data_IF_405914725211
#
_entry.id   IF_405914725211
#
_cell.length_a   1.000
_cell.length_b   1.000
_cell.length_c   1.000
_cell.angle_alpha   90.00
_cell.angle_beta   90.00
_cell.angle_gamma   90.00
#
_symmetry.space_group_name_H-M   'P 1'
#
loop_
_entity.id
_entity.type
_entity.pdbx_description
1 polymer ?
#
# COMPACT_ATOMS: atom_id res chain seq x y z
N UNK A 1 -31.13 -25.88 31.46
CA UNK A 1 -29.73 -24.97 31.11
C UNK A 1 -28.92 -25.30 30.30
N UNK A 2 -28.92 -25.36 29.26
CA UNK A 2 -28.24 -25.15 28.05
C UNK A 2 -26.71 -24.58 28.12
N UNK A 3 -25.17 -25.14 28.15
CA UNK A 3 -24.45 -24.56 28.15
C UNK A 3 -24.70 -23.65 26.77
N UNK A 4 -24.05 -22.55 26.50
CA UNK A 4 -23.69 -21.61 25.20
C UNK A 4 -22.76 -22.62 25.13
N UNK A 5 -22.12 -22.61 24.00
CA UNK A 5 -21.23 -23.77 23.51
C UNK A 5 -20.17 -22.53 23.04
N UNK A 6 -18.81 -22.68 23.46
CA UNK A 6 -17.37 -21.80 23.96
C UNK A 6 -17.00 -21.53 22.13
N UNK A 7 -17.77 -21.54 21.05
CA UNK A 7 -17.07 -21.93 19.73
C UNK A 7 -16.96 -20.40 19.50
N UNK A 8 -17.92 -19.32 19.64
CA UNK A 8 -17.39 -17.92 19.22
C UNK A 8 -15.76 -17.45 20.11
N UNK A 9 -15.51 -17.67 21.42
CA UNK A 9 -14.80 -17.35 22.02
C UNK A 9 -12.92 -18.10 21.26
N UNK A 10 -13.49 -19.11 20.92
CA UNK A 10 -12.75 -20.17 19.81
C UNK A 10 -12.34 -19.83 18.75
N UNK A 11 -13.11 -19.09 18.00
CA UNK A 11 -13.19 -18.32 16.86
C UNK A 11 -12.77 -16.85 16.77
N UNK A 12 -12.82 -16.12 17.55
CA UNK A 12 -11.92 -14.99 18.10
C UNK A 12 -10.78 -15.28 18.64
N UNK A 13 -10.17 -15.98 19.07
CA UNK A 13 -8.71 -16.45 19.88
C UNK A 13 -8.01 -16.78 18.40
N UNK A 14 -9.00 -17.62 17.08
CA UNK A 14 -8.33 -18.13 15.87
C UNK A 14 -7.97 -16.80 15.31
N UNK A 15 -8.40 -15.84 15.03
CA UNK A 15 -8.37 -14.41 14.50
C UNK A 15 -7.37 -13.73 14.98
N UNK A 16 -6.47 -14.19 16.10
CA UNK A 16 -5.46 -12.87 16.42
C UNK A 16 -4.43 -13.17 14.97
N UNK A 17 -4.34 -12.31 14.66
CA UNK A 17 -3.10 -12.37 13.61
C UNK A 17 -1.72 -11.76 14.38
N UNK A 18 -0.61 -12.14 13.93
CA UNK A 18 0.60 -11.52 14.52
C UNK A 18 0.59 -10.13 13.55
N UNK A 19 0.65 -9.54 14.10
CA UNK A 19 0.56 -8.11 13.80
C UNK A 19 1.64 -7.68 13.20
N UNK A 20 3.32 -7.99 13.62
CA UNK A 20 4.17 -7.87 13.11
C UNK A 20 4.89 -8.47 11.70
N UNK A 21 3.99 -9.33 11.54
CA UNK A 21 4.40 -10.38 10.58
C UNK A 21 3.18 -10.63 9.79
N UNK A 22 1.85 -9.84 9.68
CA UNK A 22 1.02 -9.89 9.21
C UNK A 22 1.08 -9.55 7.73
N UNK A 23 0.67 -10.29 6.56
CA UNK A 23 0.49 -9.52 5.28
C UNK A 23 -0.32 -10.45 4.55
N UNK A 24 -1.06 -10.13 3.84
CA UNK A 24 -2.37 -11.18 2.85
C UNK A 24 -1.54 -11.76 1.81
N UNK A 25 -1.96 -12.57 1.44
CA UNK A 25 -1.52 -13.77 0.66
C UNK A 25 -1.80 -12.88 -0.86
N UNK A 26 -1.09 -13.73 -1.87
CA UNK A 26 -1.44 -13.65 -2.97
C UNK A 26 -3.05 -14.41 -3.95
N UNK A 27 -3.35 -15.25 -2.58
CA UNK A 27 -4.90 -15.64 -2.97
C UNK A 27 -5.87 -14.41 -2.11
N UNK A 28 -6.04 -13.66 -1.03
CA UNK A 28 -6.03 -12.57 -0.46
C UNK A 28 -6.34 -11.50 -1.47
N UNK A 29 -5.36 -11.28 -2.22
CA UNK A 29 -5.64 -10.20 -2.81
C UNK A 29 -5.90 -10.40 -4.16
N UNK A 30 -6.05 -11.63 -5.12
CA UNK A 30 -6.99 -11.81 -6.46
C UNK A 30 -8.66 -12.04 -5.89
N UNK A 31 -9.08 -12.71 -4.57
CA UNK A 31 -10.57 -12.71 -4.30
C UNK A 31 -10.68 -11.25 -3.79
N UNK A 32 -9.73 -10.17 -3.35
CA UNK A 32 -10.17 -8.78 -3.66
C UNK A 32 -10.72 -8.37 -4.71
N UNK A 33 -9.58 -8.55 -5.41
CA UNK A 33 -9.49 -8.06 -7.29
C UNK A 33 -10.53 -8.80 -7.70
N UNK A 34 -11.01 -9.97 -7.55
CA UNK A 34 -12.04 -10.19 -7.98
C UNK A 34 -13.70 -9.62 -7.39
N UNK A 35 -13.68 -9.32 -6.35
CA UNK A 35 -14.48 -8.47 -5.33
C UNK A 35 -14.72 -7.27 -6.13
N UNK A 36 -13.63 -6.74 -6.50
CA UNK A 36 -13.77 -5.21 -7.03
C UNK A 36 -14.04 -4.90 -8.94
N UNK A 37 -14.03 -6.35 -9.42
CA UNK A 37 -14.69 -6.07 -11.15
C UNK A 37 -16.02 -5.59 -10.96
N UNK A 38 -16.51 -6.15 -10.09
CA UNK A 38 -18.40 -5.59 -10.11
C UNK A 38 -18.57 -4.23 -9.32
N UNK A 39 -17.57 -3.72 -9.01
CA UNK A 39 -17.66 -2.26 -8.29
C UNK A 39 -17.12 -1.14 -9.28
N UNK A 40 -18.26 -0.36 -9.39
CA UNK A 40 -17.82 1.04 -10.51
C UNK A 40 -17.10 1.84 -9.30
N UNK A 41 -15.81 1.60 -9.22
CA UNK A 41 -15.11 2.69 -8.04
C UNK A 41 -14.88 4.03 -9.28
N UNK A 42 -15.50 4.92 -8.47
CA UNK A 42 -15.63 6.15 -9.39
C UNK A 42 -14.33 6.83 -8.90
N UNK A 43 -13.08 6.43 -9.33
CA UNK A 43 -11.56 6.82 -9.77
C UNK A 43 -10.79 7.04 -11.24
N UNK A 44 -10.76 8.74 -10.97
CA UNK A 44 -10.32 9.55 -12.30
C UNK A 44 -8.66 9.84 -12.06
N UNK A 45 -7.81 9.25 -12.89
CA UNK A 45 -6.45 9.71 -12.71
C UNK A 45 -6.23 11.13 -13.01
N UNK A 46 -5.05 11.38 -12.55
CA UNK A 46 -4.56 12.92 -12.87
C UNK A 46 -4.68 13.21 -14.12
N UNK A 47 -4.24 12.21 -14.97
CA UNK A 47 -3.86 12.17 -16.28
C UNK A 47 -5.41 12.37 -17.21
N UNK A 48 -5.85 12.17 -16.93
CA UNK A 48 -7.83 12.10 -17.14
C UNK A 48 -8.39 13.46 -16.87
N UNK A 49 -8.13 13.80 -15.77
CA UNK A 49 -8.23 15.40 -14.71
C UNK A 49 -7.59 15.61 -15.92
N UNK A 50 -6.04 15.79 -16.13
CA UNK A 50 -5.04 17.04 -17.02
C UNK A 50 -5.60 17.00 -18.58
N UNK A 51 -5.87 15.65 -19.33
CA UNK A 51 -6.59 15.43 -20.49
C UNK A 51 -8.10 16.65 -20.67
N UNK A 52 -8.94 16.00 -19.37
CA UNK A 52 -10.35 16.93 -19.56
C UNK A 52 -9.67 18.70 -19.63
N UNK A 53 -9.11 19.19 -18.71
CA UNK A 53 -8.96 20.61 -18.29
C UNK A 53 -8.15 21.14 -19.51
N UNK A 54 -7.37 20.20 -20.61
CA UNK A 54 -6.91 20.44 -21.77
C UNK A 54 -7.64 20.36 -22.87
N UNK A 55 -8.56 19.82 -23.00
CA UNK A 55 -9.71 19.37 -23.67
C UNK A 55 -10.56 20.77 -23.82
N UNK A 56 -11.28 21.18 -22.50
CA UNK A 56 -11.85 22.33 -22.29
C UNK A 56 -10.72 23.61 -22.49
N UNK A 57 -9.66 24.24 -22.36
CA UNK A 57 -8.90 25.26 -22.70
C UNK A 57 -8.52 25.25 -24.15
N UNK A 58 -8.74 23.86 -24.84
CA UNK A 58 -8.46 23.89 -26.68
C UNK A 58 -9.97 24.21 -26.73
N UNK A 59 -11.27 23.82 -26.47
CA UNK A 59 -12.03 24.38 -26.85
C UNK A 59 -12.33 26.14 -27.11
N UNK A 60 -12.15 25.89 -25.57
CA UNK A 60 -11.76 27.87 -25.46
C UNK A 60 -10.93 28.66 -26.25
N UNK A 61 -9.86 28.29 -26.60
CA UNK A 61 -9.05 28.84 -27.50
C UNK A 61 -9.07 28.17 -29.17
N UNK A 62 -10.17 27.77 -29.11
CA UNK A 62 -11.27 26.95 -30.44
C UNK A 62 -9.83 26.74 -31.37
N UNK A 63 -8.88 25.84 -30.82
CA UNK A 63 -8.26 24.58 -31.30
C UNK A 63 -9.12 23.50 -32.14
N UNK A 64 -10.12 23.66 -32.48
CA UNK A 64 -11.38 22.27 -33.47
C UNK A 64 -10.30 21.24 -34.16
N UNK A 65 -8.83 21.62 -34.19
CA UNK A 65 -7.85 20.11 -35.10
C UNK A 65 -7.56 19.04 -34.48
N UNK A 66 -7.20 19.46 -32.69
CA UNK A 66 -7.14 18.81 -31.63
C UNK A 66 -7.88 17.80 -31.25
N UNK A 67 -9.22 18.22 -31.63
CA UNK A 67 -10.30 17.44 -31.05
C UNK A 67 -10.43 15.71 -31.52
N UNK A 68 -9.93 15.67 -32.69
CA UNK A 68 -9.44 13.88 -32.91
C UNK A 68 -8.78 13.55 -32.13
N UNK A 69 -7.01 14.18 -31.95
CA UNK A 69 -6.21 13.70 -30.76
C UNK A 69 -6.71 13.63 -29.82
N UNK A 70 -6.95 14.45 -29.17
CA UNK A 70 -7.55 14.13 -27.99
C UNK A 70 -8.86 13.10 -27.58
N UNK A 71 -9.59 12.52 -28.44
CA UNK A 71 -10.45 11.36 -28.61
C UNK A 71 -9.34 9.84 -28.56
N UNK A 72 -8.47 9.81 -29.35
CA UNK A 72 -7.49 9.21 -29.82
C UNK A 72 -6.92 8.85 -28.29
N UNK A 73 -6.36 10.09 -27.43
CA UNK A 73 -5.65 10.12 -26.30
C UNK A 73 -6.57 9.41 -25.75
N UNK A 74 -7.62 9.83 -24.86
CA UNK A 74 -8.89 9.30 -24.69
C UNK A 74 -9.15 7.89 -24.62
N UNK A 75 -9.22 7.18 -25.72
CA UNK A 75 -9.02 5.97 -25.91
C UNK A 75 -8.00 5.15 -25.46
N UNK A 76 -7.12 5.28 -25.39
CA UNK A 76 -5.98 4.70 -25.14
C UNK A 76 -5.74 4.69 -23.55
N UNK A 77 -6.17 5.62 -23.11
CA UNK A 77 -6.16 5.71 -21.57
C UNK A 77 -6.73 4.48 -21.08
N UNK A 78 -6.42 3.41 -20.81
CA UNK A 78 -7.25 2.38 -20.40
C UNK A 78 -7.28 2.35 -18.30
N UNK A 79 -8.80 3.56 -18.04
CA UNK A 79 -8.65 3.46 -16.48
C UNK A 79 -9.63 2.48 -16.08
N UNK A 80 -9.57 1.30 -16.55
CA UNK A 80 -9.93 0.04 -15.70
C UNK A 80 -9.73 -0.34 -14.60
N UNK A 81 -10.94 -0.88 -13.60
CA UNK A 81 -10.48 -1.29 -12.49
C UNK A 81 -9.19 -2.38 -12.31
N UNK A 82 -9.11 -3.27 -13.24
CA UNK A 82 -8.38 -4.57 -13.39
C UNK A 82 -6.59 -4.07 -13.84
N UNK A 83 -6.35 -2.91 -14.25
CA UNK A 83 -5.24 -2.69 -14.79
C UNK A 83 -4.59 -1.71 -13.87
N UNK A 84 -5.66 -0.98 -13.43
CA UNK A 84 -5.04 -0.29 -12.14
C UNK A 84 -4.62 -1.31 -10.52
N UNK A 85 -5.38 -2.15 -10.54
CA UNK A 85 -5.36 -3.03 -9.71
C UNK A 85 -3.74 -3.81 -9.76
N UNK A 86 -3.77 -4.18 -11.35
CA UNK A 86 -2.16 -4.53 -11.42
C UNK A 86 -0.80 -3.94 -11.23
N UNK A 87 -0.97 -2.51 -11.72
CA UNK A 87 0.00 -1.58 -11.93
C UNK A 87 0.21 -0.80 -10.24
N UNK A 88 -1.14 -0.84 -9.20
CA UNK A 88 -0.49 -0.64 -8.03
C UNK A 88 -0.51 -1.55 -7.00
N UNK A 89 0.05 -2.70 -7.22
CA UNK A 89 -0.50 -3.88 -6.70
C UNK A 89 0.26 -3.38 -5.12
N UNK A 90 1.32 -3.44 -5.24
CA UNK A 90 2.39 -3.17 -4.16
C UNK A 90 1.15 -2.07 -3.39
N UNK A 91 0.91 -1.05 -3.35
CA UNK A 91 0.31 0.18 -2.75
C UNK A 91 -0.57 -0.57 -2.14
N UNK A 92 -1.61 -0.73 -2.83
CA UNK A 92 -2.94 -1.29 -2.77
C UNK A 92 -2.62 -2.80 -1.52
N UNK A 93 -1.63 -3.46 -1.28
CA UNK A 93 -1.60 -4.45 -0.42
C UNK A 93 -0.87 -3.82 0.62
N UNK A 94 -0.39 -3.03 0.61
CA UNK A 94 0.38 -2.10 1.76
C UNK A 94 -0.96 -1.58 2.33
N UNK A 95 -1.49 -1.06 1.65
CA UNK A 95 -2.77 -0.09 2.03
C UNK A 95 -4.05 -1.19 2.87
N UNK A 96 -3.97 -2.26 2.31
CA UNK A 96 -4.92 -3.16 3.24
C UNK A 96 -4.13 -4.12 4.26
N UNK A 97 -2.90 -3.97 4.20
CA UNK A 97 -1.85 -4.40 5.36
C UNK A 97 -2.29 -3.82 6.46
N UNK A 98 -2.24 -2.49 6.10
CA UNK A 98 -1.93 -1.42 7.27
C UNK A 98 -3.37 -1.21 7.74
N UNK A 99 -4.38 -1.14 6.93
CA UNK A 99 -5.89 -1.32 7.31
C UNK A 99 -6.32 -2.07 8.39
N UNK A 100 -5.68 -3.10 8.29
CA UNK A 100 -6.05 -5.03 8.80
C UNK A 100 -5.15 -4.51 9.94
N UNK A 101 -3.96 -4.52 9.84
CA UNK A 101 -3.08 -3.87 11.24
C UNK A 101 -3.61 -2.93 12.15
N UNK A 102 -4.11 -1.80 11.61
CA UNK A 102 -4.54 -0.87 12.40
C UNK A 102 -5.90 -1.29 13.22
N UNK A 103 -6.70 -2.06 12.51
CA UNK A 103 -7.94 -2.51 13.14
C UNK A 103 -7.81 -3.88 14.34
N UNK A 104 -6.59 -4.12 14.16
CA UNK A 104 -5.98 -5.13 15.27
C UNK A 104 -5.03 -4.63 16.23
N UNK A 105 -3.85 -3.87 15.90
CA UNK A 105 -3.21 -3.41 16.64
C UNK A 105 -3.43 -1.62 17.10
N UNK A 106 -4.20 -1.20 16.22
CA UNK A 106 -4.02 0.30 16.91
C UNK A 106 -3.04 1.22 15.92
N UNK A 107 -2.81 2.24 16.28
CA UNK A 107 -1.64 3.11 15.88
C UNK A 107 -0.64 2.46 16.21
N UNK A 108 -0.22 1.81 17.22
CA UNK A 108 0.93 0.90 17.76
C UNK A 108 1.35 0.01 17.12
N UNK A 109 0.15 -1.20 16.75
CA UNK A 109 0.40 -2.13 15.70
C UNK A 109 0.74 -2.03 14.32
N UNK A 110 0.35 -0.11 14.02
CA UNK A 110 0.86 -0.05 12.22
C UNK A 110 2.79 0.66 12.94
N UNK A 111 2.87 1.29 14.06
CA UNK A 111 4.64 1.24 13.80
C UNK A 111 5.12 -0.52 13.96
N UNK A 112 4.62 -0.74 14.97
CA UNK A 112 5.39 -1.78 15.03
C UNK A 112 5.40 -2.84 13.70
N UNK A 113 4.63 -2.72 12.76
CA UNK A 113 4.35 -3.35 11.77
C UNK A 113 5.32 -2.74 10.63
N UNK A 114 5.17 -1.52 10.43
CA UNK A 114 6.17 -0.77 9.46
C UNK A 114 7.69 -0.85 9.33
N UNK A 115 8.17 -1.32 11.37
CA UNK A 115 9.35 -1.27 11.40
C UNK A 115 9.99 -2.57 10.63
N UNK A 116 9.16 -3.72 10.59
CA UNK A 116 9.95 -4.82 10.07
C UNK A 116 10.87 -4.55 8.74
N UNK A 117 10.54 -3.86 7.62
CA UNK A 117 10.93 -4.40 6.55
C UNK A 117 11.68 -2.41 6.41
N UNK A 118 12.05 -1.68 7.11
CA UNK A 118 12.41 -0.53 7.45
C UNK A 118 14.22 -0.77 7.36
N UNK A 119 14.78 -0.53 6.35
CA UNK A 119 16.30 -0.34 6.16
C UNK A 119 16.76 0.43 7.05
N UNK A 120 16.43 0.93 7.77
CA UNK A 120 17.48 1.62 8.69
C UNK A 120 17.51 1.26 9.92
N UNK A 121 16.18 0.23 10.61
CA UNK A 121 16.36 -0.56 11.57
C UNK A 121 16.67 -1.74 11.32
N UNK A 122 16.52 -2.70 10.51
CA UNK A 122 17.26 -3.91 10.20
C UNK A 122 18.66 -3.23 9.94
N UNK A 123 19.40 -2.44 9.57
CA UNK A 123 20.82 -1.97 9.68
C UNK A 123 21.15 -1.45 10.95
N UNK A 124 20.25 -0.85 11.49
CA UNK A 124 20.65 -0.90 13.49
C UNK A 124 20.78 -2.08 14.03
N UNK A 125 19.96 -2.90 13.87
CA UNK A 125 19.95 -4.45 14.38
C UNK A 125 20.99 -5.26 13.73
N UNK A 126 21.55 -5.39 12.54
CA UNK A 126 22.80 -5.70 12.37
C UNK A 126 23.85 -5.35 13.21
N UNK A 127 24.01 -3.92 12.88
CA UNK A 127 25.09 -3.27 13.89
C UNK A 127 25.14 -3.67 15.06
N UNK A 128 23.76 -3.57 15.82
CA UNK A 128 23.90 -4.09 17.46
C UNK A 128 23.98 -5.56 17.49
N UNK A 129 23.75 -6.15 16.71
CA UNK A 129 24.01 -7.92 16.79
C UNK A 129 25.41 -8.23 17.03
N UNK A 130 26.36 -6.93 15.85
CA UNK A 130 27.53 -7.09 15.89
C UNK A 130 28.73 -6.55 16.91
N UNK A 131 28.92 -6.78 18.14
CA UNK A 131 29.66 -6.55 18.88
C UNK A 131 31.21 -5.70 18.80
N UNK A 132 31.82 -6.17 17.15
CA UNK A 132 32.79 -6.05 17.10
C UNK A 132 32.44 -4.66 15.84
N UNK A 133 31.61 -4.52 15.40
CA UNK A 133 31.43 -4.07 14.46
C UNK A 133 30.57 -2.48 14.76
N UNK A 134 29.77 -2.52 16.20
CA UNK A 134 29.43 -1.91 17.08
C UNK A 134 30.57 -0.83 17.73
N UNK A 135 31.49 -1.90 18.07
CA UNK A 135 32.38 -0.83 19.18
C UNK A 135 33.19 -0.40 17.94
N UNK A 136 33.77 -0.78 16.84
CA UNK A 136 34.17 -0.24 15.87
C UNK A 136 34.17 1.31 15.52
N UNK A 137 32.34 1.37 15.13
CA UNK A 137 31.59 2.70 14.85
C UNK A 137 31.50 3.47 15.68
N UNK A 138 31.47 2.82 16.93
CA UNK A 138 31.80 4.63 18.08
C UNK A 138 32.74 4.51 18.29
N UNK A 139 33.70 3.68 18.43
CA UNK A 139 35.22 4.43 18.58
C UNK A 139 35.95 5.09 17.56
N UNK A 140 34.99 5.21 16.00
CA UNK A 140 35.59 5.60 14.80
C UNK A 140 35.07 7.41 15.32
N UNK A 141 33.95 7.50 15.98
CA UNK A 141 33.72 8.76 16.12
C UNK A 141 33.85 9.65 17.29
N UNK A 142 34.83 8.99 17.99
CA UNK A 142 35.78 9.43 19.12
C UNK A 142 37.08 10.49 18.53
N UNK A 143 37.77 10.12 17.55
CA UNK A 143 38.57 10.72 16.96
C UNK A 143 38.28 12.29 16.70
N UNK A 144 38.97 12.99 16.83
CA UNK A 144 38.49 14.06 16.76
C UNK A 144 38.91 14.42 15.15
N UNK A 145 38.57 15.03 14.31
CA UNK A 145 38.56 15.81 13.21
C UNK A 145 39.99 17.00 13.31
N UNK A 146 40.75 16.38 12.81
CA UNK A 146 42.27 17.33 12.88
C UNK A 146 42.12 18.75 11.66
#
# INVERSE_FOLDING_TARGET
STPIKSSAASDVYKRQIDIRTFSITDKDYADFAEFMQDKKVPYESDTRRALKALKKAAEDDRFADLKNKFEQVEAELKDDTQTNLETYRTQVVETINNDIVMRHGYSEGVIEHSLKDDPEVLRATEILGDGAEYTRIVTEQDTPRK
#
